data_IF_483622711688
#
_entry.id   IF_483622711688
#
_cell.length_a   1.000
_cell.length_b   1.000
_cell.length_c   1.000
_cell.angle_alpha   90.00
_cell.angle_beta   90.00
_cell.angle_gamma   90.00
#
_symmetry.space_group_name_H-M   'P 1'
#
loop_
_entity.id
_entity.type
_entity.pdbx_description
1 polymer ?
#
# COMPACT_ATOMS: atom_id res chain seq x y z
N UNK A 1 -37.56 13.93 -9.88
CA UNK A 1 -36.98 13.24 -8.83
C UNK A 1 -35.72 12.74 -8.61
N UNK A 2 -34.37 13.08 -7.86
CA UNK A 2 -33.23 12.04 -8.01
C UNK A 2 -33.11 11.04 -6.87
N UNK A 3 -33.99 10.02 -7.37
CA UNK A 3 -33.78 8.45 -6.66
C UNK A 3 -32.20 8.15 -6.94
N UNK A 4 -31.87 7.78 -5.01
CA UNK A 4 -30.14 6.95 -5.55
C UNK A 4 -30.53 5.72 -6.64
N UNK A 5 -28.94 5.88 -7.56
CA UNK A 5 -28.79 4.48 -8.15
C UNK A 5 -29.07 3.20 -7.61
N UNK A 6 -29.90 2.11 -8.25
CA UNK A 6 -29.85 1.32 -7.75
C UNK A 6 -28.81 0.29 -8.03
N UNK A 7 -28.25 -0.24 -7.10
CA UNK A 7 -27.01 -0.83 -7.63
C UNK A 7 -27.31 -2.51 -8.13
N UNK A 8 -26.21 -3.31 -8.95
CA UNK A 8 -26.73 -4.24 -9.23
C UNK A 8 -25.94 -5.62 -8.26
N UNK A 9 -24.78 -5.36 -7.82
CA UNK A 9 -24.21 -5.87 -7.00
C UNK A 9 -23.68 -5.24 -5.50
N UNK A 10 -23.55 -6.47 -5.46
CA UNK A 10 -22.69 -6.13 -3.85
C UNK A 10 -21.38 -5.44 -3.25
N UNK A 11 -20.92 -5.10 -4.77
CA UNK A 11 -19.58 -4.67 -4.68
C UNK A 11 -19.42 -3.32 -4.08
N UNK A 12 -18.70 -3.23 -3.26
CA UNK A 12 -18.28 -1.95 -2.20
C UNK A 12 -17.63 -1.01 -3.48
N UNK A 13 -16.79 -1.21 -4.69
CA UNK A 13 -16.23 -0.31 -6.01
C UNK A 13 -17.89 -0.04 -6.90
N UNK A 14 -18.95 -0.56 -6.44
CA UNK A 14 -20.39 -0.37 -7.55
C UNK A 14 -21.22 0.82 -6.31
N UNK A 15 -20.60 0.54 -5.30
CA UNK A 15 -21.58 1.68 -4.26
C UNK A 15 -20.52 3.01 -4.03
N UNK A 16 -19.34 2.90 -4.14
CA UNK A 16 -18.08 4.21 -3.97
C UNK A 16 -18.58 4.66 -5.22
N UNK A 17 -18.65 4.16 -6.64
CA UNK A 17 -19.11 4.95 -7.68
C UNK A 17 -20.28 5.34 -7.54
N UNK A 18 -21.30 4.74 -7.45
CA UNK A 18 -22.47 5.79 -7.56
C UNK A 18 -22.68 6.49 -6.42
N UNK A 19 -21.89 6.67 -5.44
CA UNK A 19 -21.90 8.35 -4.40
C UNK A 19 -21.05 9.05 -5.56
N UNK A 20 -19.85 8.83 -6.26
CA UNK A 20 -19.27 9.60 -6.76
C UNK A 20 -19.78 10.41 -8.26
N UNK A 21 -20.34 9.31 -8.99
CA UNK A 21 -20.50 9.74 -10.47
C UNK A 21 -22.03 10.35 -10.63
N UNK A 22 -21.55 11.15 -11.73
CA UNK A 22 -22.98 11.51 -12.26
C UNK A 22 -23.57 10.06 -12.73
N UNK A 23 -25.18 10.00 -12.44
CA UNK A 23 -26.25 9.22 -12.94
C UNK A 23 -25.89 8.42 -14.27
N UNK A 24 -26.19 9.53 -15.47
CA UNK A 24 -25.53 9.02 -16.52
C UNK A 24 -23.91 7.90 -16.36
N UNK A 25 -23.29 8.47 -16.08
CA UNK A 25 -21.84 7.56 -15.96
C UNK A 25 -21.51 6.53 -15.05
N UNK A 26 -22.63 6.62 -13.62
CA UNK A 26 -22.74 5.85 -13.32
C UNK A 26 -23.44 4.27 -13.70
N UNK A 27 -24.35 4.38 -14.68
CA UNK A 27 -25.13 3.63 -15.40
C UNK A 27 -23.94 2.60 -16.48
N UNK A 28 -23.20 3.29 -17.36
CA UNK A 28 -22.53 3.12 -18.38
C UNK A 28 -21.15 2.59 -17.24
N UNK A 29 -20.63 3.24 -16.16
CA UNK A 29 -19.87 2.07 -15.48
C UNK A 29 -20.16 0.54 -14.91
N UNK A 30 -21.66 1.12 -14.06
CA UNK A 30 -22.22 -0.19 -13.99
C UNK A 30 -22.41 -1.13 -14.68
N UNK A 31 -22.78 -1.76 -15.98
CA UNK A 31 -22.82 -2.30 -17.17
C UNK A 31 -21.30 -2.65 -17.48
N UNK A 32 -19.64 -1.93 -17.40
CA UNK A 32 -18.98 -2.87 -17.20
C UNK A 32 -18.61 -3.74 -16.66
N UNK A 33 -19.07 -2.86 -15.29
CA UNK A 33 -18.93 -3.55 -13.95
C UNK A 33 -19.49 -4.92 -13.52
N UNK A 34 -20.74 -5.05 -13.96
CA UNK A 34 -21.93 -6.37 -14.55
C UNK A 34 -20.71 -7.41 -15.53
N UNK A 35 -20.75 -6.36 -16.62
CA UNK A 35 -19.90 -7.37 -17.79
C UNK A 35 -18.62 -8.34 -17.98
N UNK A 36 -18.21 -7.84 -16.23
CA UNK A 36 -16.74 -8.34 -15.69
C UNK A 36 -16.91 -9.73 -15.52
N UNK A 37 -17.89 -10.05 -15.12
CA UNK A 37 -18.96 -11.52 -14.40
C UNK A 37 -18.81 -12.39 -15.48
N UNK A 38 -18.61 -11.86 -17.29
CA UNK A 38 -18.49 -13.03 -18.30
C UNK A 38 -16.56 -13.00 -18.33
N UNK A 39 -16.32 -12.79 -18.17
CA UNK A 39 -14.86 -12.93 -18.63
C UNK A 39 -14.03 -13.22 -17.40
N UNK A 40 -12.88 -13.96 -17.83
CA UNK A 40 -11.80 -14.31 -17.14
C UNK A 40 -10.70 -13.78 -17.46
N UNK A 41 -10.07 -13.61 -16.35
CA UNK A 41 -8.32 -12.99 -16.57
C UNK A 41 -7.16 -13.65 -16.32
N UNK A 42 -6.52 -14.18 -16.58
CA UNK A 42 -5.56 -14.96 -16.57
C UNK A 42 -4.18 -14.37 -16.12
N UNK A 43 -3.27 -14.86 -15.41
CA UNK A 43 -1.58 -14.40 -15.37
C UNK A 43 -1.14 -14.66 -16.85
N UNK A 44 -0.66 -14.17 -17.77
CA UNK A 44 0.39 -14.65 -18.79
C UNK A 44 1.63 -14.10 -18.59
N UNK A 45 1.85 -12.97 -17.86
CA UNK A 45 3.30 -12.96 -17.66
C UNK A 45 3.60 -12.41 -16.10
N UNK A 46 4.96 -12.22 -15.54
CA UNK A 46 5.36 -11.56 -14.19
C UNK A 46 5.99 -11.16 -13.92
N UNK A 47 6.62 -10.37 -13.80
CA UNK A 47 7.56 -9.05 -13.70
C UNK A 47 7.85 -8.53 -12.53
N UNK A 48 7.12 -9.28 -11.32
CA UNK A 48 7.24 -9.00 -10.08
C UNK A 48 6.42 -7.66 -9.97
N UNK A 49 6.53 -6.86 -10.26
CA UNK A 49 6.13 -5.10 -10.21
C UNK A 49 4.56 -4.62 -11.33
N UNK A 50 4.79 -5.78 -12.08
CA UNK A 50 4.20 -5.76 -13.56
C UNK A 50 3.84 -6.93 -13.49
N UNK A 51 2.19 -7.11 -13.60
CA UNK A 51 1.67 -8.12 -14.08
C UNK A 51 1.15 -8.00 -15.17
N UNK A 52 1.26 -8.92 -16.42
CA UNK A 52 0.35 -9.21 -17.48
C UNK A 52 -0.81 -10.24 -17.24
N UNK A 53 -1.93 -9.16 -17.29
CA UNK A 53 -3.09 -10.20 -17.69
C UNK A 53 -3.80 -10.57 -19.10
N UNK A 54 -4.26 -12.12 -19.01
CA UNK A 54 -4.91 -11.89 -20.55
C UNK A 54 -6.50 -11.96 -19.83
N UNK A 55 -7.30 -11.07 -20.56
CA UNK A 55 -8.30 -11.37 -20.09
C UNK A 55 -9.64 -11.94 -21.23
N UNK A 56 -10.10 -12.78 -20.99
CA UNK A 56 -11.05 -13.60 -22.34
C UNK A 56 -12.36 -13.46 -21.74
N UNK A 57 -13.53 -13.26 -22.89
CA UNK A 57 -15.08 -13.43 -22.03
C UNK A 57 -14.91 -15.60 -22.65
N UNK A 58 -15.67 -16.03 -21.40
CA UNK A 58 -15.50 -17.17 -21.29
C UNK A 58 -15.93 -18.49 -22.39
N UNK A 59 -14.91 -19.00 -23.13
CA UNK A 59 -14.99 -19.71 -24.09
C UNK A 59 -14.91 -18.82 -25.88
N UNK A 60 -14.26 -17.68 -25.86
CA UNK A 60 -13.80 -16.82 -26.59
C UNK A 60 -12.38 -16.41 -26.15
N UNK A 61 -11.39 -17.54 -25.74
CA UNK A 61 -9.89 -17.11 -25.60
C UNK A 61 -9.24 -16.25 -26.71
N UNK A 62 -9.65 -16.44 -28.21
CA UNK A 62 -9.12 -16.10 -28.91
C UNK A 62 -9.53 -14.11 -29.64
N UNK A 63 -10.18 -13.74 -28.81
CA UNK A 63 -10.83 -12.60 -28.46
C UNK A 63 -9.84 -11.75 -27.09
N UNK A 64 -8.75 -12.18 -26.50
CA UNK A 64 -8.88 -12.07 -25.50
C UNK A 64 -8.03 -10.35 -25.85
N UNK A 65 -7.93 -9.86 -24.70
CA UNK A 65 -7.58 -8.35 -24.45
C UNK A 65 -6.43 -8.77 -23.15
N UNK A 66 -4.85 -8.28 -23.65
CA UNK A 66 -4.03 -7.62 -22.76
C UNK A 66 -4.26 -6.55 -21.62
N UNK A 67 -3.65 -7.25 -20.58
CA UNK A 67 -4.02 -5.13 -19.41
C UNK A 67 -2.71 -6.02 -18.34
N UNK A 68 -1.84 -4.90 -18.96
CA UNK A 68 -0.32 -4.65 -17.74
C UNK A 68 -1.17 -4.10 -16.29
N UNK A 69 -0.96 -4.72 -15.27
CA UNK A 69 -1.16 -4.21 -14.02
C UNK A 69 0.00 -3.96 -13.20
N UNK A 70 0.36 -2.52 -13.31
CA UNK A 70 1.42 -2.57 -11.62
C UNK A 70 0.97 -2.35 -10.33
N UNK A 71 1.51 -3.32 -9.62
CA UNK A 71 0.95 -3.43 -8.48
C UNK A 71 1.25 -2.49 -7.41
N UNK A 72 2.33 -1.73 -7.45
CA UNK A 72 2.60 -0.72 -6.47
C UNK A 72 1.69 0.49 -6.78
N UNK A 73 1.71 0.50 -7.86
CA UNK A 73 0.44 2.13 -8.05
C UNK A 73 -0.56 1.64 -8.68
N UNK A 74 -1.36 0.44 -8.41
CA UNK A 74 -2.54 0.12 -8.84
C UNK A 74 -3.49 0.37 -9.76
N UNK A 75 -2.36 0.76 -11.28
CA UNK A 75 -2.84 0.95 -12.50
C UNK A 75 -2.81 -0.23 -13.29
N UNK A 76 -3.58 -0.13 -13.91
CA UNK A 76 -3.95 -1.11 -15.04
C UNK A 76 -4.25 -0.23 -16.41
N UNK A 77 -3.26 -0.65 -17.52
CA UNK A 77 -3.35 -0.55 -18.84
C UNK A 77 -4.06 -1.35 -19.44
N UNK A 78 -5.37 -1.53 -20.54
CA UNK A 78 -5.46 -2.35 -21.41
C UNK A 78 -5.37 -1.92 -22.79
N UNK A 79 -5.64 -2.67 -23.62
CA UNK A 79 -4.82 -3.05 -25.23
C UNK A 79 -6.38 -2.29 -25.66
N UNK A 80 -7.44 -2.63 -24.75
CA UNK A 80 -8.96 -1.95 -25.60
C UNK A 80 -8.81 -0.14 -25.66
N UNK A 81 -7.86 0.50 -24.91
CA UNK A 81 -7.51 1.41 -24.39
C UNK A 81 -9.07 2.27 -24.16
N UNK A 82 -10.01 1.79 -24.14
CA UNK A 82 -11.32 2.53 -23.21
C UNK A 82 -11.31 3.61 -22.56
N UNK A 83 -10.44 3.54 -21.27
CA UNK A 83 -10.36 4.29 -20.27
C UNK A 83 -9.30 5.40 -20.62
N UNK A 84 -8.48 5.90 -21.84
CA UNK A 84 -7.66 6.55 -22.26
C UNK A 84 -8.25 7.70 -23.21
N UNK A 85 -9.38 6.65 -23.99
CA UNK A 85 -10.62 7.34 -24.92
C UNK A 85 -11.79 7.88 -24.31
N UNK A 86 -12.11 6.96 -23.39
CA UNK A 86 -13.70 7.57 -22.66
C UNK A 86 -13.47 8.20 -20.94
N UNK A 87 -12.23 7.95 -20.77
CA UNK A 87 -12.16 8.07 -19.24
C UNK A 87 -12.96 6.94 -18.75
N UNK A 88 -14.03 6.22 -18.71
CA UNK A 88 -14.10 5.16 -18.14
C UNK A 88 -13.81 3.82 -18.04
N UNK A 89 -13.20 2.91 -17.17
CA UNK A 89 -12.86 2.15 -16.78
C UNK A 89 -13.23 0.82 -17.46
N UNK A 90 -12.66 0.27 -18.15
CA UNK A 90 -13.47 -0.91 -19.25
C UNK A 90 -13.41 -2.65 -18.17
N UNK A 91 -14.14 -3.34 -18.31
CA UNK A 91 -14.50 -4.71 -18.28
C UNK A 91 -13.41 -5.75 -18.16
N UNK A 92 -12.48 -5.41 -18.59
CA UNK A 92 -11.19 -5.69 -19.18
C UNK A 92 -10.47 -5.47 -17.83
N UNK A 93 -10.27 -4.40 -17.32
CA UNK A 93 -9.68 -3.88 -16.23
C UNK A 93 -10.12 -4.08 -14.78
N UNK A 94 -11.49 -4.06 -14.57
CA UNK A 94 -12.18 -4.29 -13.48
C UNK A 94 -12.19 -5.58 -13.79
N UNK A 95 -12.45 -6.75 -14.33
CA UNK A 95 -11.85 -8.04 -14.03
C UNK A 95 -10.14 -8.14 -13.65
N UNK A 96 -9.27 -7.53 -14.03
CA UNK A 96 -7.85 -7.70 -13.16
C UNK A 96 -8.29 -7.55 -12.05
N UNK A 97 -9.17 -6.13 -11.50
CA UNK A 97 -9.28 -5.57 -10.06
C UNK A 97 -9.94 -6.70 -9.07
N UNK A 98 -10.75 -6.98 -9.87
CA UNK A 98 -11.38 -8.35 -9.37
C UNK A 98 -10.74 -9.71 -8.99
N UNK A 99 -9.56 -10.16 -9.52
CA UNK A 99 -8.82 -11.28 -9.21
C UNK A 99 -7.69 -10.80 -8.17
N UNK A 100 -7.19 -9.19 -8.42
CA UNK A 100 -6.41 -8.97 -7.42
C UNK A 100 -6.84 -8.25 -5.72
N UNK A 101 -8.22 -8.32 -5.98
CA UNK A 101 -8.93 -8.07 -4.81
C UNK A 101 -9.21 -6.32 -4.48
N UNK A 102 -8.65 -5.64 -5.83
CA UNK A 102 -9.00 -4.59 -5.33
C UNK A 102 -10.58 -4.09 -5.55
N UNK A 103 -10.95 -3.96 -4.36
CA UNK A 103 -12.36 -3.44 -3.89
C UNK A 103 -13.05 -2.25 -4.05
N UNK A 104 -11.89 -1.37 -4.47
CA UNK A 104 -12.55 0.15 -4.87
C UNK A 104 -11.63 0.34 -6.04
N UNK A 105 -12.52 1.92 -6.71
CA UNK A 105 -11.64 2.37 -7.66
C UNK A 105 -10.82 3.22 -7.28
N UNK A 106 -9.07 3.13 -7.65
CA UNK A 106 -8.07 3.76 -7.17
C UNK A 106 -8.15 5.53 -8.05
N UNK A 107 -8.02 6.37 -6.98
CA UNK A 107 -8.30 7.71 -7.70
C UNK A 107 -7.93 7.99 -8.95
N UNK A 108 -6.88 7.84 -9.46
CA UNK A 108 -6.12 7.86 -10.77
C UNK A 108 -7.49 7.55 -12.10
N UNK A 109 -8.63 6.52 -11.86
CA UNK A 109 -9.73 6.34 -12.34
C UNK A 109 -10.96 7.45 -12.45
N UNK A 110 -10.96 8.16 -11.45
CA UNK A 110 -12.01 8.97 -10.50
C UNK A 110 -11.30 10.33 -11.34
N UNK A 111 -12.01 10.83 -12.54
CA UNK A 111 -11.81 11.82 -13.05
C UNK A 111 -13.05 12.88 -12.93
N UNK A 112 -12.44 14.16 -12.62
CA UNK A 112 -13.35 15.06 -12.42
C UNK A 112 -14.71 15.46 -12.61
N UNK A 113 -14.16 15.66 -14.22
CA UNK A 113 -15.13 15.70 -15.13
C UNK A 113 -16.60 14.79 -15.16
N UNK A 114 -16.53 13.30 -14.59
CA UNK A 114 -17.75 12.60 -14.67
C UNK A 114 -17.82 12.27 -13.03
N UNK A 115 -17.70 13.16 -12.21
CA UNK A 115 -18.26 13.80 -10.79
C UNK A 115 -19.72 14.25 -10.94
N UNK A 116 -20.46 14.01 -9.72
CA UNK A 116 -21.44 15.11 -9.73
C UNK A 116 -21.37 16.25 -9.54
N UNK A 117 -19.63 16.66 -8.47
CA UNK A 117 -19.52 17.76 -8.44
C UNK A 117 -18.69 18.55 -9.68
N UNK A 118 -18.56 18.21 -10.74
CA UNK A 118 -17.93 18.77 -11.87
C UNK A 118 -18.45 19.90 -12.21
N UNK A 119 -19.22 20.64 -11.80
CA UNK A 119 -19.47 22.34 -11.64
C UNK A 119 -19.37 23.03 -10.47
N UNK A 120 -18.74 22.31 -9.46
CA UNK A 120 -19.34 22.62 -8.12
C UNK A 120 -17.80 24.00 -8.07
N UNK A 121 -17.67 25.10 -7.96
CA UNK A 121 -16.29 26.26 -7.47
C UNK A 121 -16.24 25.76 -6.16
N UNK A 122 -16.88 25.00 -5.19
CA UNK A 122 -16.26 25.44 -4.01
C UNK A 122 -15.13 24.37 -4.41
N UNK A 123 -14.04 24.38 -3.85
CA UNK A 123 -13.22 23.53 -3.15
C UNK A 123 -13.65 21.61 -3.39
N UNK A 124 -13.82 21.47 -4.27
CA UNK A 124 -13.86 19.99 -4.36
C UNK A 124 -13.37 19.27 -3.16
N UNK A 125 -13.39 18.67 -1.58
CA UNK A 125 -12.91 18.43 -0.70
C UNK A 125 -11.91 17.49 -0.77
N UNK A 126 -10.62 18.17 -1.80
CA UNK A 126 -10.26 17.55 -2.20
C UNK A 126 -9.34 16.87 -1.07
N UNK A 127 -9.11 17.68 -0.37
CA UNK A 127 -8.27 16.97 1.15
C UNK A 127 -9.08 15.81 1.28
N UNK A 128 -10.25 15.61 1.49
CA UNK A 128 -11.12 14.66 2.16
C UNK A 128 -11.42 13.51 1.47
N UNK A 129 -11.09 13.39 -0.32
CA UNK A 129 -11.10 12.58 -1.45
C UNK A 129 -9.47 12.30 -1.29
N UNK A 130 -8.77 13.23 -1.38
CA UNK A 130 -7.32 12.94 -1.51
C UNK A 130 -6.95 11.72 0.30
N UNK A 131 -7.60 12.21 1.45
CA UNK A 131 -7.62 11.96 2.91
C UNK A 131 -7.89 10.50 2.59
N UNK A 132 -9.20 10.16 1.98
CA UNK A 132 -10.15 8.89 1.86
C UNK A 132 -9.22 8.17 0.82
N UNK A 133 -8.51 8.43 -0.56
CA UNK A 133 -8.11 7.84 -1.20
C UNK A 133 -6.62 7.64 -1.16
N UNK A 134 -5.97 8.56 -0.08
CA UNK A 134 -4.59 8.35 0.17
C UNK A 134 -4.76 6.49 1.00
N UNK A 135 -5.58 6.95 2.06
CA UNK A 135 -5.87 5.91 3.62
C UNK A 135 -6.30 4.83 2.74
N UNK A 136 -7.12 4.27 1.90
CA UNK A 136 -7.56 3.36 0.83
C UNK A 136 -6.23 3.07 0.27
N UNK A 137 -5.72 4.21 -0.38
CA UNK A 137 -4.30 3.50 -1.47
C UNK A 137 -2.97 3.19 -0.43
N UNK A 138 -2.55 3.80 0.17
CA UNK A 138 -1.70 3.34 1.40
C UNK A 138 -2.30 2.21 1.73
N UNK A 139 -3.13 1.74 2.59
CA UNK A 139 -3.94 0.54 2.97
C UNK A 139 -3.74 -0.84 1.74
N UNK A 140 -4.46 -0.30 0.78
CA UNK A 140 -4.47 -1.53 -0.59
C UNK A 140 -2.99 -1.76 -1.15
N UNK A 141 -2.11 -0.50 -1.13
CA UNK A 141 -0.68 -0.67 -1.90
C UNK A 141 0.09 -1.68 -0.43
N UNK A 142 0.29 -1.49 0.65
CA UNK A 142 0.88 -2.35 1.70
C UNK A 142 -0.10 -3.76 2.03
N UNK A 143 -1.37 -4.16 1.76
CA UNK A 143 -2.23 -5.18 1.74
C UNK A 143 -2.00 -5.89 -0.03
N UNK A 144 -1.61 -5.34 -1.13
CA UNK A 144 -1.55 -5.96 -2.21
C UNK A 144 0.29 -6.24 -2.76
N UNK A 145 0.97 -5.61 -2.23
CA UNK A 145 2.35 -5.65 -2.33
C UNK A 145 2.65 -6.73 -1.08
N UNK A 146 2.00 -6.71 0.11
CA UNK A 146 2.34 -7.72 0.88
C UNK A 146 1.99 -9.20 0.57
N UNK A 147 0.69 -9.10 -0.12
CA UNK A 147 -0.27 -10.53 -0.39
C UNK A 147 0.92 -10.98 -1.95
N UNK A 148 0.95 -10.23 -2.90
CA UNK A 148 2.11 -10.12 -3.97
C UNK A 148 3.17 -10.90 -3.56
N UNK A 149 4.09 -10.08 -2.60
CA UNK A 149 5.14 -10.76 -2.02
C UNK A 149 5.09 -12.31 -1.18
N UNK A 150 4.14 -12.37 -0.68
CA UNK A 150 3.69 -14.04 -0.46
C UNK A 150 3.38 -14.82 -1.58
N UNK A 151 2.76 -14.68 -2.66
CA UNK A 151 2.12 -15.00 -3.19
C UNK A 151 3.35 -15.96 -4.15
N UNK A 152 4.65 -15.33 -4.23
CA UNK A 152 5.51 -15.34 -5.07
C UNK A 152 6.59 -16.41 -3.87
N UNK A 153 6.65 -16.04 -2.67
CA UNK A 153 7.24 -16.68 -1.89
C UNK A 153 6.56 -18.19 -1.33
N UNK A 154 4.97 -18.48 -1.65
CA UNK A 154 4.52 -19.72 -1.80
C UNK A 154 4.80 -20.59 -2.77
N UNK A 155 4.98 -19.95 -3.99
CA UNK A 155 5.21 -20.25 -5.29
C UNK A 155 6.67 -21.35 -5.47
N UNK A 156 7.77 -20.37 -4.80
CA UNK A 156 8.88 -20.86 -4.64
C UNK A 156 9.30 -21.58 -3.57
N UNK A 157 8.26 -21.64 -2.62
CA UNK A 157 8.75 -22.88 -1.38
C UNK A 157 7.83 -23.86 -1.83
N UNK A 158 7.19 -24.03 -2.37
CA UNK A 158 6.13 -25.25 -2.82
C UNK A 158 6.70 -26.21 -3.78
N UNK A 159 8.31 -25.68 -3.88
CA UNK A 159 8.90 -26.59 -5.83
C UNK A 159 9.67 -28.20 -4.50
N UNK A 160 9.58 -27.99 -3.36
CA UNK A 160 9.88 -29.13 -2.84
C UNK A 160 9.27 -29.13 -1.49
N UNK A 161 9.51 -30.57 -0.81
CA UNK A 161 8.77 -30.64 0.32
C UNK A 161 9.65 -30.24 1.76
N UNK A 162 11.07 -30.06 1.55
CA UNK A 162 11.93 -29.84 2.49
C UNK A 162 11.94 -28.17 2.21
N UNK A 163 11.46 -27.41 1.14
CA UNK A 163 11.34 -25.71 0.85
C UNK A 163 10.37 -25.45 1.42
N UNK A 164 9.07 -26.31 1.43
CA UNK A 164 7.71 -26.05 2.07
C UNK A 164 7.62 -26.19 3.59
N UNK A 165 8.85 -27.50 4.35
CA UNK A 165 8.69 -27.17 5.74
C UNK A 165 9.76 -26.03 6.60
N UNK A 166 10.38 -25.09 5.63
CA UNK A 166 11.59 -24.54 5.85
C UNK A 166 10.52 -23.20 5.63
N UNK A 167 9.80 -23.26 4.93
CA UNK A 167 8.72 -21.79 4.49
C UNK A 167 7.67 -21.61 5.21
N UNK A 168 6.86 -22.55 6.16
CA UNK A 168 5.95 -22.79 7.28
C UNK A 168 6.08 -22.56 8.48
N UNK A 169 8.02 -22.76 8.97
CA UNK A 169 8.66 -22.36 10.38
C UNK A 169 8.68 -20.60 9.87
N UNK A 170 9.31 -20.05 9.09
CA UNK A 170 9.80 -19.20 8.34
C UNK A 170 8.22 -17.86 8.22
N UNK A 171 7.23 -18.34 7.86
CA UNK A 171 6.03 -17.79 8.07
C UNK A 171 5.59 -17.65 9.42
N UNK A 172 5.69 -18.37 10.71
CA UNK A 172 5.17 -18.31 11.84
C UNK A 172 5.86 -17.55 12.22
N UNK A 173 7.28 -17.43 12.59
CA UNK A 173 8.02 -16.03 12.89
C UNK A 173 7.85 -15.11 12.59
N UNK A 174 7.47 -14.60 11.30
CA UNK A 174 6.89 -13.62 10.29
C UNK A 174 6.22 -12.75 11.00
N UNK A 175 4.60 -14.24 11.55
CA UNK A 175 3.51 -13.53 11.66
C UNK A 175 4.01 -13.31 13.28
N UNK A 176 4.66 -14.05 14.30
CA UNK A 176 4.85 -13.76 15.36
C UNK A 176 5.27 -12.18 15.67
N UNK A 177 6.54 -11.50 14.37
CA UNK A 177 6.98 -10.64 14.87
C UNK A 177 6.10 -9.51 14.44
N UNK A 178 5.21 -9.38 13.53
CA UNK A 178 3.89 -8.74 12.98
C UNK A 178 3.46 -8.74 14.52
N UNK A 179 2.62 -9.92 14.97
CA UNK A 179 1.76 -9.33 15.55
C UNK A 179 2.91 -8.40 17.03
N UNK A 180 3.88 -8.96 17.69
CA UNK A 180 4.89 -8.15 18.55
C UNK A 180 4.44 -6.65 17.96
N UNK A 181 4.81 -6.52 16.99
CA UNK A 181 4.85 -4.87 16.33
C UNK A 181 3.66 -4.15 16.00
N UNK A 182 2.29 -4.75 15.79
CA UNK A 182 1.08 -4.32 16.41
C UNK A 182 0.36 -4.37 17.41
N UNK A 183 1.05 -5.02 18.01
CA UNK A 183 0.63 -4.88 20.02
C UNK A 183 1.88 -3.67 21.12
N UNK A 184 3.10 -3.32 19.99
CA UNK A 184 3.53 -2.42 20.15
C UNK A 184 2.96 -1.02 19.88
N UNK A 185 2.40 -0.99 18.72
CA UNK A 185 1.34 0.07 18.10
C UNK A 185 0.11 0.48 19.09
N UNK A 186 -0.29 -0.42 19.25
CA UNK A 186 -2.22 -0.54 20.06
C UNK A 186 -1.70 0.17 21.51
N UNK A 187 0.03 -0.62 21.99
CA UNK A 187 -0.09 0.53 23.52
C UNK A 187 0.90 1.47 22.92
N UNK A 188 1.49 2.25 22.00
CA UNK A 188 1.40 3.74 21.86
C UNK A 188 0.56 4.20 21.48
N UNK A 189 -0.82 4.04 20.98
CA UNK A 189 -1.74 4.69 20.61
C UNK A 189 -2.83 4.71 22.11
N UNK A 190 -2.71 3.81 22.84
CA UNK A 190 -3.74 3.73 24.24
C UNK A 190 -2.73 4.72 25.45
N UNK A 191 -0.95 4.83 24.85
CA UNK A 191 -0.30 5.93 26.17
C UNK A 191 -0.86 7.46 25.31
N UNK A 192 -0.44 7.61 23.99
CA UNK A 192 -1.73 8.71 23.69
C UNK A 192 -2.73 9.44 23.96
N UNK A 193 -3.38 8.39 24.01
CA UNK A 193 -5.23 8.60 24.70
C UNK A 193 -4.95 8.66 26.05
N UNK A 194 -4.28 8.39 26.69
CA UNK A 194 -3.77 8.80 28.46
C UNK A 194 -3.48 10.03 28.34
N UNK A 195 -2.34 10.42 27.55
CA UNK A 195 -2.26 11.80 27.51
C UNK A 195 -3.02 12.84 27.13
N UNK A 196 -4.63 12.67 26.93
CA UNK A 196 -5.18 13.37 26.49
C UNK A 196 -6.56 13.25 27.07
N UNK A 197 -6.37 12.57 28.25
CA UNK A 197 -7.94 12.00 29.04
C UNK A 197 -7.41 12.71 30.91
N UNK A 198 -6.09 12.59 30.84
CA UNK A 198 -5.76 13.01 32.36
C UNK A 198 -6.05 14.82 32.78
N UNK A 199 -6.43 15.42 31.85
CA UNK A 199 -6.82 16.70 31.96
C UNK A 199 -8.08 17.63 32.54
N UNK A 200 -9.13 16.45 32.36
CA UNK A 200 -10.73 16.60 32.65
C UNK A 200 -10.79 15.59 34.16
N UNK A 201 -10.48 16.13 35.31
CA UNK A 201 -11.50 15.70 36.40
C UNK A 201 -10.91 17.15 37.87
N UNK A 202 -11.93 17.89 38.14
CA UNK A 202 -11.25 18.56 39.57
C UNK A 202 -12.15 19.87 39.48
N UNK A 203 -13.36 20.22 39.70
CA UNK A 203 -13.42 21.38 40.26
C UNK A 203 -13.97 22.19 41.17
N UNK A 204 -13.42 23.72 41.52
CA UNK A 204 -14.40 24.22 42.41
C UNK A 204 -13.99 25.39 42.27
N UNK A 205 -15.45 26.49 42.08
CA UNK A 205 -15.66 27.91 41.89
C UNK A 205 -14.36 28.47 42.66
N UNK A 206 -13.93 30.16 41.73
CA UNK A 206 -14.14 31.43 41.33
C UNK A 206 -13.81 32.12 40.44
N UNK A 207 -14.34 33.57 40.03
CA UNK A 207 -14.98 33.86 38.86
C UNK A 207 -14.44 35.25 38.99
N UNK A 208 -12.68 35.52 37.89
CA UNK A 208 -12.45 36.82 37.49
C UNK A 208 -11.66 36.58 36.34
N UNK A 209 -12.01 37.40 35.30
CA UNK A 209 -11.32 37.77 34.17
C UNK A 209 -10.35 37.01 33.37
N UNK A 210 -11.10 36.18 32.09
CA UNK A 210 -10.19 35.71 31.02
C UNK A 210 -9.64 36.49 30.56
N UNK A 211 -8.25 36.60 30.47
CA UNK A 211 -7.13 36.69 29.18
C UNK A 211 -7.13 35.41 28.31
N UNK A 212 -7.97 35.45 27.27
CA UNK A 212 -7.19 34.09 26.13
C UNK A 212 -5.66 34.42 25.78
N UNK A 213 -5.00 32.86 25.98
CA UNK A 213 -3.37 32.88 24.88
C UNK A 213 -4.36 32.57 23.59
N UNK A 214 -3.44 33.11 22.97
CA UNK A 214 -3.46 33.69 21.19
C UNK A 214 -3.05 31.90 20.81
N UNK A 215 -3.90 31.14 19.79
CA UNK A 215 -3.38 30.21 19.08
C UNK A 215 -2.09 29.59 18.23
N UNK A 216 -1.08 30.96 18.52
CA UNK A 216 0.72 30.56 18.22
C UNK A 216 0.82 29.62 19.41
N UNK A 217 0.89 29.87 20.38
CA UNK A 217 1.55 29.34 21.45
C UNK A 217 1.12 27.63 21.01
N UNK A 218 0.49 26.73 20.66
CA UNK A 218 0.37 25.49 20.62
C UNK A 218 0.87 25.02 19.36
N UNK A 219 0.58 25.89 18.50
CA UNK A 219 1.52 25.65 17.04
C UNK A 219 3.06 25.42 17.66
N UNK A 220 3.66 26.78 18.16
CA UNK A 220 5.26 26.80 18.78
C UNK A 220 5.68 25.11 19.52
N UNK A 221 5.11 24.78 20.50
CA UNK A 221 4.67 23.72 21.17
C UNK A 221 4.76 22.43 20.31
N UNK A 222 4.40 22.51 19.11
CA UNK A 222 4.33 21.24 18.18
C UNK A 222 5.15 21.46 17.00
N UNK A 223 5.77 22.55 16.98
CA UNK A 223 6.89 22.70 16.12
C UNK A 223 8.25 22.42 17.19
N UNK A 224 8.18 22.43 18.17
CA UNK A 224 9.30 22.09 19.19
C UNK A 224 9.38 20.45 19.27
N UNK A 225 7.60 19.87 19.79
CA UNK A 225 7.69 18.65 19.62
C UNK A 225 8.34 17.85 18.70
N UNK A 226 8.34 18.13 17.04
CA UNK A 226 8.16 17.81 15.94
C UNK A 226 10.04 17.68 15.64
N UNK A 227 10.80 18.77 16.49
CA UNK A 227 11.86 19.47 15.67
C UNK A 227 12.74 18.01 16.88
N UNK A 228 12.18 17.73 18.54
CA UNK A 228 12.70 16.66 18.90
C UNK A 228 12.05 15.18 18.60
N UNK A 229 11.34 14.89 17.98
CA UNK A 229 11.63 13.70 17.17
C UNK A 229 12.17 13.24 16.19
N UNK A 230 12.67 14.17 15.36
CA UNK A 230 13.42 14.53 14.34
C UNK A 230 14.78 14.54 14.64
N UNK A 231 15.05 15.10 15.38
CA UNK A 231 16.54 14.97 16.12
C UNK A 231 16.75 13.44 16.86
N UNK A 232 15.69 12.66 17.77
CA UNK A 232 15.69 11.60 18.16
C UNK A 232 16.07 10.68 17.04
N UNK A 233 15.02 10.86 15.99
CA UNK A 233 15.44 9.69 14.57
C UNK A 233 16.47 10.07 13.98
N UNK A 234 17.21 11.10 13.86
CA UNK A 234 18.60 11.41 13.27
C UNK A 234 19.67 10.55 14.19
N UNK A 235 19.42 10.84 15.45
CA UNK A 235 20.43 9.98 16.02
C UNK A 235 20.63 8.51 16.26
N UNK A 236 19.59 8.30 15.73
CA UNK A 236 19.11 6.62 15.74
C UNK A 236 19.94 6.23 14.54
N UNK A 237 19.74 6.99 13.03
CA UNK A 237 19.90 6.59 11.44
C UNK A 237 21.91 6.95 11.68
N UNK A 238 22.22 7.97 12.73
CA UNK A 238 23.73 7.88 12.48
C UNK A 238 24.32 7.08 13.69
N UNK A 239 23.39 6.25 15.00
CA UNK A 239 24.13 5.09 15.27
C UNK A 239 23.73 3.83 14.45
N UNK A 240 22.89 3.86 13.85
CA UNK A 240 23.02 2.58 12.72
C UNK A 240 23.76 2.64 11.67
N UNK A 241 24.05 3.95 11.11
CA UNK A 241 25.30 3.84 10.04
C UNK A 241 26.23 3.57 10.98
N UNK A 242 26.78 4.42 12.02
CA UNK A 242 28.23 4.06 12.58
C UNK A 242 28.35 2.13 12.68
N UNK A 243 27.10 1.93 13.39
CA UNK A 243 26.99 -0.11 13.46
C UNK A 243 27.36 -0.68 12.29
N UNK A 244 26.65 -0.16 11.11
CA UNK A 244 27.01 -0.38 9.85
C UNK A 244 28.41 -0.33 9.21
N UNK A 245 29.21 0.56 9.44
CA UNK A 245 30.30 1.02 8.79
C UNK A 245 31.30 -0.14 9.49
N UNK A 246 30.98 -0.04 10.96
CA UNK A 246 31.77 -1.27 11.73
C UNK A 246 32.31 -2.32 11.10
N UNK A 247 30.68 -3.06 11.21
CA UNK A 247 30.63 -4.59 10.47
C UNK A 247 30.93 -4.44 8.78
N UNK A 248 30.95 -3.84 8.27
CA UNK A 248 31.63 -3.11 6.84
C UNK A 248 33.36 -3.63 6.77
N UNK A 249 33.38 -2.77 8.00
CA UNK A 249 35.12 -2.66 8.24
C UNK A 249 35.54 -4.12 8.43
N UNK A 250 35.06 -4.92 9.74
CA UNK A 250 35.26 -5.78 10.12
C UNK A 250 35.09 -6.70 8.95
N UNK A 251 34.31 -6.68 8.27
CA UNK A 251 33.91 -8.05 7.12
C UNK A 251 35.18 -7.71 6.08
N UNK A 252 35.84 -6.83 6.17
CA UNK A 252 36.63 -6.31 5.25
C UNK A 252 38.38 -6.72 5.68
N UNK A 253 38.17 -6.47 6.84
CA UNK A 253 39.46 -6.72 7.42
C UNK A 253 39.76 -8.57 7.76
N UNK A 254 38.77 -9.06 8.20
CA UNK A 254 38.46 -10.41 7.92
C UNK A 254 38.93 -10.82 6.27
N UNK A 255 38.75 -10.30 5.46
CA UNK A 255 38.45 -10.92 3.71
C UNK A 255 39.89 -10.83 3.60
N UNK A 256 41.33 -9.30 4.24
CA UNK A 256 41.94 -9.71 4.03
C UNK A 256 42.99 -10.51 4.71
N UNK A 257 42.61 -10.30 5.85
CA UNK A 257 43.29 -11.82 6.92
C UNK A 257 43.63 -13.27 5.93
N UNK A 258 42.46 -14.07 5.72
CA UNK A 258 41.86 -14.91 4.95
C UNK A 258 42.99 -14.79 3.79
N UNK A 259 42.76 -14.12 2.87
CA UNK A 259 43.75 -13.67 1.55
C UNK A 259 45.22 -13.60 1.80
N UNK A 260 45.34 -13.31 2.89
CA UNK A 260 46.72 -13.47 3.55
C UNK A 260 47.64 -14.75 3.92
N UNK A 261 46.58 -15.48 4.92
CA UNK A 261 46.14 -16.69 5.20
C UNK A 261 46.34 -17.67 3.96
N UNK A 262 46.09 -17.74 2.89
CA UNK A 262 45.81 -18.50 1.57
C UNK A 262 47.20 -18.33 0.79
N UNK A 263 47.49 -17.23 0.59
CA UNK A 263 49.04 -17.00 0.06
C UNK A 263 50.23 -17.75 0.90
N UNK A 264 50.07 -17.00 1.89
CA UNK A 264 50.96 -18.07 2.89
C UNK A 264 51.25 -19.47 2.67
N UNK A 265 50.24 -20.24 3.05
CA UNK A 265 49.59 -21.34 2.59
C UNK A 265 50.19 -21.98 1.25
N UNK A 266 50.51 -21.59 0.03
CA UNK A 266 50.52 -21.58 -1.25
C UNK A 266 51.85 -21.21 -1.24
N UNK A 267 52.72 -20.44 -0.51
CA UNK A 267 54.44 -20.09 -0.73
C UNK A 267 54.78 -21.48 0.23
N UNK A 268 54.26 -21.84 0.93
CA UNK A 268 54.65 -22.66 1.88
C UNK A 268 54.59 -24.19 0.79
N UNK A 269 53.62 -24.35 0.38
CA UNK A 269 53.53 -25.63 -1.01
C UNK A 269 54.77 -25.49 -1.93
N UNK A 270 54.63 -24.35 -2.13
CA UNK A 270 55.77 -23.65 -3.30
C UNK A 270 57.41 -24.19 -2.95
N UNK A 271 57.76 -24.06 -1.61
CA UNK A 271 59.16 -24.21 -1.05
C UNK A 271 59.19 -25.60 -0.56
N UNK A 272 57.78 -26.62 -0.62
CA UNK A 272 58.18 -28.12 -0.26
C UNK A 272 57.95 -29.35 -1.56
N UNK A 273 58.44 -28.20 -2.43
CA UNK A 273 58.64 -29.49 -3.91
C UNK A 273 59.91 -28.46 -4.72
#
# INVERSE_FOLDING_TARGET
MNSPPVLKTPSPMEKQASELYTRKLFMRFQEELVGTLTFMASKADDDGDLVTYQVAKYGEAHKAHFVKFNVLEMRANCSCQMFEFSGIICRHILAVFRVTNLLTLPPYYILKRWTRNAKSSVIFDDYNLHAYANYLESHTVRYNTLRHKASNFVQEAGKSLYTCDVAVVALQEAAKTVSLAMNKEVRRTMANRHFKASSVTGGKHQQEVLAQPEPEDEMDKKINQLRNELELANRKCEAYRTNLLSVLKEMEDQKLQVSIKVQNIKISLKDNL
#
